data_IF_962062310346
#
_entry.id   IF_962062310346
#
_cell.length_a   1.000
_cell.length_b   1.000
_cell.length_c   1.000
_cell.angle_alpha   90.00
_cell.angle_beta   90.00
_cell.angle_gamma   90.00
#
_symmetry.space_group_name_H-M   'P 1'
#
loop_
_entity.id
_entity.type
_entity.pdbx_description
1 polymer ?
#
# COMPACT_ATOMS: atom_id res chain seq x y z
N UNK A 1 5.02 -18.79 -9.82
CA UNK A 1 4.80 -17.13 -10.38
C UNK A 1 3.92 -16.16 -9.16
N UNK A 2 3.26 -16.74 -8.05
CA UNK A 2 3.01 -15.70 -7.37
C UNK A 2 4.09 -15.24 -6.42
N UNK A 3 4.57 -15.57 -6.20
CA UNK A 3 5.78 -15.40 -4.90
C UNK A 3 6.53 -13.99 -5.41
N UNK A 4 6.83 -14.48 -7.03
CA UNK A 4 7.72 -13.65 -8.13
C UNK A 4 6.62 -11.93 -8.08
N UNK A 5 5.67 -12.08 -8.32
CA UNK A 5 4.86 -11.28 -8.80
C UNK A 5 5.01 -10.33 -7.66
N UNK A 6 4.44 -10.91 -6.13
CA UNK A 6 4.47 -10.01 -5.14
C UNK A 6 5.68 -9.24 -4.26
N UNK A 7 6.51 -10.09 -4.73
CA UNK A 7 8.17 -9.85 -4.37
C UNK A 7 8.55 -8.86 -5.20
N UNK A 8 7.98 -8.89 -6.44
CA UNK A 8 8.70 -7.43 -6.56
C UNK A 8 7.09 -6.16 -6.48
N UNK A 9 5.97 -6.21 -6.00
CA UNK A 9 5.21 -5.23 -5.52
C UNK A 9 5.68 -5.05 -4.42
N UNK A 10 6.18 -5.80 -3.33
CA UNK A 10 6.80 -5.32 -2.42
C UNK A 10 8.00 -4.82 -2.43
N UNK A 11 8.78 -5.12 -3.35
CA UNK A 11 10.02 -4.57 -3.51
C UNK A 11 9.72 -3.13 -4.15
N UNK A 12 9.05 -2.78 -4.71
CA UNK A 12 8.83 -1.66 -5.21
C UNK A 12 7.85 -0.63 -4.17
N UNK A 13 6.93 -0.99 -3.61
CA UNK A 13 6.10 -0.51 -2.42
C UNK A 13 7.13 0.00 -1.52
N UNK A 14 7.13 -0.78 -0.85
CA UNK A 14 8.10 -0.34 0.78
C UNK A 14 9.20 0.49 0.34
N UNK A 15 10.82 0.68 -0.39
CA UNK A 15 11.66 1.85 -0.59
C UNK A 15 11.21 2.86 -1.35
N UNK A 16 10.39 2.84 -1.71
CA UNK A 16 10.39 3.86 -2.90
C UNK A 16 8.66 4.89 -2.26
N UNK A 17 8.10 3.65 -1.26
CA UNK A 17 6.93 4.84 -0.82
C UNK A 17 7.94 5.89 0.28
N UNK A 18 8.60 5.08 1.32
CA UNK A 18 9.22 5.52 2.26
C UNK A 18 10.33 6.33 1.93
N UNK A 19 11.01 6.68 0.67
CA UNK A 19 11.91 7.30 0.39
C UNK A 19 10.90 8.73 -0.16
N UNK A 20 10.03 8.82 -0.72
CA UNK A 20 8.99 9.50 -1.50
C UNK A 20 8.47 10.44 -0.08
N UNK A 21 8.45 9.73 1.06
CA UNK A 21 7.65 10.06 2.29
C UNK A 21 8.37 11.06 3.05
N UNK A 22 9.79 11.02 3.38
CA UNK A 22 10.78 11.28 3.98
C UNK A 22 11.05 12.60 3.15
N UNK A 23 11.43 12.57 1.67
CA UNK A 23 11.75 13.30 0.57
C UNK A 23 10.87 14.55 0.89
N UNK A 24 9.26 14.39 1.40
CA UNK A 24 8.46 15.15 0.80
C UNK A 24 8.15 16.15 2.46
N UNK A 25 8.58 15.00 3.43
CA UNK A 25 8.60 15.97 4.35
C UNK A 25 9.47 17.11 5.14
N UNK A 26 8.43 18.28 5.64
CA UNK A 26 9.12 19.38 6.08
C UNK A 26 10.28 19.12 7.21
N UNK A 27 11.01 19.45 7.36
CA UNK A 27 12.57 19.41 8.32
C UNK A 27 11.85 19.53 9.71
N UNK A 28 10.94 20.36 10.55
CA UNK A 28 10.23 20.60 11.13
C UNK A 28 9.60 19.22 12.24
N UNK A 29 8.72 18.30 11.02
CA UNK A 29 8.20 17.65 11.39
C UNK A 29 8.33 16.06 10.98
N UNK A 30 9.85 15.63 9.75
CA UNK A 30 10.16 14.44 9.31
C UNK A 30 9.57 13.29 10.35
N UNK A 31 10.43 13.52 11.80
CA UNK A 31 10.09 12.29 12.55
C UNK A 31 8.73 11.68 12.76
N UNK A 32 8.01 13.24 12.76
CA UNK A 32 6.71 12.42 12.78
C UNK A 32 6.05 12.11 11.61
N UNK A 33 6.44 12.86 9.75
CA UNK A 33 6.11 11.90 9.12
C UNK A 33 6.17 10.68 8.92
N UNK A 34 7.74 10.18 9.48
CA UNK A 34 8.17 8.60 9.06
C UNK A 34 7.69 8.10 10.19
N UNK A 35 7.13 8.53 11.62
CA UNK A 35 6.47 7.76 12.64
C UNK A 35 5.11 7.53 12.14
N UNK A 36 4.18 8.28 11.78
CA UNK A 36 3.01 7.74 10.90
C UNK A 36 2.77 6.59 9.54
N UNK A 37 4.17 6.91 8.71
CA UNK A 37 4.27 5.93 7.64
C UNK A 37 4.35 4.95 8.86
N UNK A 38 5.41 4.31 9.51
CA UNK A 38 5.54 3.01 10.32
C UNK A 38 4.28 2.94 10.62
N UNK A 39 3.55 3.47 11.76
CA UNK A 39 1.94 3.58 12.10
C UNK A 39 0.76 3.13 11.23
N UNK A 40 1.20 3.58 9.97
CA UNK A 40 0.19 2.95 8.96
C UNK A 40 0.12 1.52 8.44
N UNK A 41 1.50 1.06 8.03
CA UNK A 41 2.02 -0.13 7.56
C UNK A 41 1.73 -0.86 9.04
N UNK A 42 2.33 -0.46 10.15
CA UNK A 42 1.74 -1.69 11.30
C UNK A 42 0.19 -1.65 11.52
N UNK A 43 -0.92 -0.78 10.99
CA UNK A 43 -2.58 -0.64 10.97
C UNK A 43 -2.49 -1.81 9.71
N UNK A 44 -2.09 -1.74 8.56
CA UNK A 44 -2.17 -2.28 7.34
C UNK A 44 -2.06 -4.05 7.88
N UNK A 45 -0.69 -4.38 8.36
CA UNK A 45 -0.21 -5.60 8.74
C UNK A 45 -1.18 -6.22 9.55
N UNK A 46 -1.39 -5.31 10.64
CA UNK A 46 -2.61 -5.89 11.93
C UNK A 46 -4.01 -6.31 10.97
N UNK A 47 -4.61 -5.41 10.23
CA UNK A 47 -5.78 -5.86 9.52
C UNK A 47 -5.30 -6.89 8.76
N UNK A 48 -4.20 -7.26 7.35
CA UNK A 48 -3.95 -8.23 6.72
C UNK A 48 -3.80 -9.80 8.12
N UNK A 49 -3.28 -10.06 9.34
CA UNK A 49 -3.29 -10.57 10.39
C UNK A 49 -5.22 -10.90 10.49
N UNK A 50 -5.71 -9.74 10.97
CA UNK A 50 -7.36 -10.05 11.33
C UNK A 50 -7.78 -10.84 9.88
N UNK A 51 -8.11 -10.45 8.70
CA UNK A 51 -8.27 -11.00 7.86
C UNK A 51 -7.70 -12.42 7.07
N UNK A 52 -6.49 -12.70 8.34
CA UNK A 52 -5.92 -14.00 7.71
C UNK A 52 -6.39 -15.05 8.69
N UNK A 53 -7.03 -13.93 9.84
CA UNK A 53 -8.28 -15.63 10.85
C UNK A 53 -9.63 -16.36 10.10
N UNK A 54 -9.53 -15.43 8.62
CA UNK A 54 -11.10 -16.45 8.35
C UNK A 54 -10.60 -17.24 7.04
N UNK A 55 -9.20 -17.52 7.30
CA UNK A 55 -8.49 -18.11 6.43
C UNK A 55 -9.23 -19.69 6.63
N UNK A 56 -9.66 -20.18 8.28
CA UNK A 56 -10.08 -21.30 8.33
C UNK A 56 -11.40 -21.33 8.62
N UNK A 57 -12.61 -20.16 8.11
CA UNK A 57 -13.62 -20.55 8.40
C UNK A 57 -14.41 -20.19 6.94
N UNK A 58 -13.50 -19.93 5.82
CA UNK A 58 -13.65 -19.16 4.14
C UNK A 58 -13.16 -20.46 3.78
N UNK A 59 -14.41 -20.63 2.81
CA UNK A 59 -13.25 -22.07 1.35
C UNK A 59 -12.32 -20.83 1.17
N UNK A 60 -11.10 -21.62 0.70
CA UNK A 60 -9.74 -21.65 -0.02
C UNK A 60 -9.97 -20.47 -1.25
N UNK A 61 -11.14 -20.94 -2.32
CA UNK A 61 -11.20 -20.04 -2.90
C UNK A 61 -11.91 -18.65 -2.49
N UNK A 62 -12.59 -18.50 -2.00
CA UNK A 62 -13.32 -17.45 -1.76
C UNK A 62 -12.58 -16.26 -0.97
N UNK A 63 -11.57 -16.90 0.07
CA UNK A 63 -10.29 -15.97 0.86
C UNK A 63 -9.33 -15.73 -0.16
N UNK A 64 -8.96 -16.10 -1.10
CA UNK A 64 -8.44 -15.93 -2.01
C UNK A 64 -8.83 -14.72 -3.25
N UNK A 65 -10.23 -14.39 -3.36
CA UNK A 65 -10.91 -14.13 -4.64
C UNK A 65 -10.84 -12.31 -3.55
N UNK A 66 -10.86 -12.54 -1.83
CA UNK A 66 -11.29 -11.58 -1.44
C UNK A 66 -9.75 -11.14 -1.27
N UNK A 67 -8.74 -11.31 -1.09
CA UNK A 67 -7.47 -10.54 -1.22
C UNK A 67 -7.15 -10.14 -2.74
N UNK A 68 -7.37 -11.00 -3.53
CA UNK A 68 -7.44 -10.72 -5.22
C UNK A 68 -8.46 -8.91 -5.50
N UNK A 69 -9.90 -9.21 -5.06
CA UNK A 69 -10.68 -7.98 -5.13
C UNK A 69 -10.01 -7.00 -4.58
N UNK A 70 -9.24 -6.82 -3.14
CA UNK A 70 -8.82 -5.31 -2.55
C UNK A 70 -7.26 -5.25 -3.08
N UNK A 71 -6.63 -5.91 -3.68
CA UNK A 71 -5.74 -5.72 -4.48
C UNK A 71 -5.81 -4.77 -5.99
N UNK A 72 -7.04 -5.40 -6.17
CA UNK A 72 -7.47 -4.88 -7.35
C UNK A 72 -8.05 -3.85 -7.44
N UNK A 73 -8.70 -3.53 -6.17
CA UNK A 73 -9.68 -2.37 -5.55
C UNK A 73 -8.35 -1.61 -4.99
N UNK A 74 -7.75 -2.17 -4.94
CA UNK A 74 -6.45 -0.51 -4.62
C UNK A 74 -5.46 0.17 -5.69
N UNK A 75 -5.12 -1.04 -6.39
CA UNK A 75 -4.69 -0.53 -7.76
C UNK A 75 -5.73 -0.06 -8.72
N UNK A 76 -6.70 0.23 -8.48
CA UNK A 76 -7.81 1.51 -9.41
C UNK A 76 -7.69 2.36 -8.37
N UNK A 77 -8.06 2.75 -7.39
CA UNK A 77 -7.75 3.99 -6.46
C UNK A 77 -6.37 4.52 -7.05
N UNK A 78 -5.38 3.55 -6.80
CA UNK A 78 -4.02 4.54 -7.44
C UNK A 78 -4.33 4.71 -8.94
N UNK A 79 -4.66 4.39 -10.24
CA UNK A 79 -4.81 4.77 -11.17
C UNK A 79 -5.55 5.68 -11.38
N UNK A 80 -6.93 5.86 -10.33
CA UNK A 80 -8.09 7.49 -10.24
C UNK A 80 -6.93 8.44 -9.97
N UNK A 81 -5.93 8.13 -8.57
CA UNK A 81 -5.38 9.26 -8.22
C UNK A 81 -4.68 9.63 -9.13
N UNK A 82 -4.03 8.87 -9.83
CA UNK A 82 -2.99 9.34 -11.38
C UNK A 82 -3.70 10.27 -12.61
N UNK A 83 -4.97 9.79 -12.74
CA UNK A 83 -5.85 10.73 -13.33
C UNK A 83 -5.93 11.90 -13.12
N UNK A 84 -6.72 11.84 -11.64
CA UNK A 84 -6.86 12.72 -11.47
C UNK A 84 -6.42 14.18 -10.88
N UNK A 85 -5.26 13.64 -10.24
CA UNK A 85 -4.24 14.18 -9.61
C UNK A 85 -2.80 14.56 -10.49
N UNK A 86 -2.32 13.98 -11.00
CA UNK A 86 -1.38 13.73 -12.23
C UNK A 86 -1.42 14.94 -12.93
N UNK A 87 -1.95 15.33 -13.21
CA UNK A 87 -1.85 16.97 -13.57
C UNK A 87 -1.58 18.40 -13.20
N UNK A 88 -1.90 18.06 -11.68
CA UNK A 88 -1.46 18.79 -10.93
C UNK A 88 -0.09 18.81 -10.17
N UNK A 89 0.21 17.54 -10.21
CA UNK A 89 1.85 17.61 -9.80
C UNK A 89 2.85 17.15 -10.66
N UNK A 90 2.46 17.49 -12.06
CA UNK A 90 3.31 17.90 -13.20
C UNK A 90 3.96 19.20 -13.29
N UNK A 91 3.11 19.80 -12.71
CA UNK A 91 3.43 21.32 -12.97
C UNK A 91 4.37 22.28 -11.63
N UNK A 92 4.65 21.13 -10.63
CA UNK A 92 5.28 21.59 -9.52
C UNK A 92 7.03 20.48 -9.82
N UNK A 93 6.86 19.67 -10.58
CA UNK A 93 8.67 19.27 -11.25
C UNK A 93 9.23 19.67 -11.82
#
# INVERSE_FOLDING_TARGET
AFHVINSIGFAHMLPVSLALFAKVAPKAINATVIGLYYLAFFTANALVGWIGGFYETMRTTEFWLLHAGLAAGSGMVFVFFKLFMGRRLAVQG
#
